data_IF_173177674993
#
_entry.id   IF_173177674993
#
_cell.length_a   1.000
_cell.length_b   1.000
_cell.length_c   1.000
_cell.angle_alpha   90.00
_cell.angle_beta   90.00
_cell.angle_gamma   90.00
#
_symmetry.space_group_name_H-M   'P 1'
#
loop_
_entity.id
_entity.type
_entity.pdbx_description
1 polymer ?
#
# COMPACT_ATOMS: atom_id res chain seq x y z
N UNK A 1 -22.71 23.09 12.33
CA UNK A 1 -21.21 22.85 11.46
C UNK A 1 -20.46 22.59 12.11
N UNK A 2 -19.39 22.07 12.35
CA UNK A 2 -18.35 21.54 13.06
C UNK A 2 -17.27 22.31 11.95
N UNK A 3 -17.50 22.56 10.99
CA UNK A 3 -16.60 22.96 9.75
C UNK A 3 -15.86 24.70 9.56
N UNK A 4 -14.97 24.86 9.61
CA UNK A 4 -14.73 26.11 9.11
C UNK A 4 -15.00 26.22 7.59
N UNK A 5 -16.23 26.73 7.32
CA UNK A 5 -16.68 26.74 5.96
C UNK A 5 -16.07 27.77 5.19
N UNK A 6 -15.15 28.72 5.03
CA UNK A 6 -14.27 29.18 4.32
C UNK A 6 -13.03 28.83 4.06
N UNK A 7 -12.48 27.63 4.72
CA UNK A 7 -11.62 26.43 4.33
C UNK A 7 -12.07 25.46 3.62
N UNK A 8 -13.28 25.24 3.99
CA UNK A 8 -13.54 24.42 3.17
C UNK A 8 -14.24 24.72 1.29
N UNK A 9 -14.22 25.84 0.71
CA UNK A 9 -14.57 25.91 0.06
C UNK A 9 -13.44 26.72 -0.59
N UNK A 10 -12.49 26.90 -0.10
CA UNK A 10 -11.07 27.03 -0.60
C UNK A 10 -10.38 25.50 -0.92
N UNK A 11 -10.57 24.65 -0.28
CA UNK A 11 -9.91 23.20 -0.63
C UNK A 11 -10.96 22.81 -1.75
N UNK A 12 -12.18 22.99 -2.06
CA UNK A 12 -12.86 23.03 -2.44
C UNK A 12 -12.95 23.26 -4.41
N UNK A 13 -12.01 24.68 -4.36
CA UNK A 13 -12.17 25.40 -5.46
C UNK A 13 -10.33 24.47 -6.26
N UNK A 14 -9.72 23.85 -4.75
CA UNK A 14 -8.22 23.74 -5.39
C UNK A 14 -8.12 22.31 -5.77
N UNK A 15 -9.39 21.77 -5.18
CA UNK A 15 -9.62 20.04 -5.86
C UNK A 15 -10.20 20.58 -7.51
N UNK A 16 -10.92 21.28 -7.35
CA UNK A 16 -11.64 21.33 -9.04
C UNK A 16 -10.91 22.07 -9.62
N UNK A 17 -9.95 22.71 -9.44
CA UNK A 17 -8.63 23.20 -10.24
C UNK A 17 -7.64 21.87 -10.43
N UNK A 18 -7.76 20.93 -10.15
CA UNK A 18 -6.82 19.90 -9.95
C UNK A 18 -7.39 18.48 -10.37
N UNK A 19 -8.53 18.94 -10.43
CA UNK A 19 -9.79 17.43 -10.78
C UNK A 19 -9.29 16.77 -11.76
N UNK A 20 -9.96 17.32 -13.10
CA UNK A 20 -9.60 16.71 -14.95
C UNK A 20 -7.87 16.47 -14.50
N UNK A 21 -6.79 16.56 -14.23
CA UNK A 21 -5.54 16.60 -14.42
C UNK A 21 -5.15 14.81 -13.52
N UNK A 22 -5.79 15.02 -12.31
CA UNK A 22 -5.66 14.18 -11.46
C UNK A 22 -6.75 12.59 -11.62
N UNK A 23 -7.86 13.34 -12.54
CA UNK A 23 -8.84 11.71 -12.90
C UNK A 23 -8.36 10.68 -13.12
N UNK A 24 -7.44 10.58 -14.22
CA UNK A 24 -6.84 9.27 -14.61
C UNK A 24 -5.63 8.48 -13.53
N UNK A 25 -5.20 9.28 -12.81
CA UNK A 25 -4.84 8.69 -11.35
C UNK A 25 -5.84 8.09 -10.33
N UNK A 26 -6.82 9.04 -10.66
CA UNK A 26 -7.57 8.75 -9.19
C UNK A 26 -8.96 7.56 -9.37
N UNK A 27 -9.45 7.98 -10.75
CA UNK A 27 -10.49 7.27 -11.37
C UNK A 27 -10.82 5.55 -10.87
N UNK A 28 -9.88 5.21 -10.53
CA UNK A 28 -9.99 3.09 -9.96
C UNK A 28 -11.05 3.43 -8.43
N UNK A 29 -11.36 4.33 -8.28
CA UNK A 29 -12.19 3.97 -7.28
C UNK A 29 -13.25 4.34 -7.10
N UNK A 30 -13.79 4.84 -9.01
CA UNK A 30 -14.94 4.64 -8.94
C UNK A 30 -15.04 3.34 -10.26
N UNK A 31 -14.03 2.79 -10.61
CA UNK A 31 -14.07 1.49 -11.42
C UNK A 31 -13.94 0.56 -10.46
N UNK A 32 -13.84 0.95 -8.92
CA UNK A 32 -13.64 -0.41 -7.95
C UNK A 32 -14.75 -0.38 -7.29
N UNK A 33 -15.63 0.28 -7.17
CA UNK A 33 -17.03 0.32 -6.56
C UNK A 33 -17.79 -0.46 -8.01
N UNK A 34 -18.11 0.39 -9.14
CA UNK A 34 -18.85 -0.47 -10.19
C UNK A 34 -18.43 -1.70 -10.75
N UNK A 35 -17.06 -2.31 -10.50
CA UNK A 35 -16.66 -3.69 -10.65
C UNK A 35 -17.03 -4.64 -9.56
N UNK A 36 -17.34 -4.22 -8.41
CA UNK A 36 -17.55 -4.89 -7.40
C UNK A 36 -19.05 -5.14 -7.43
N UNK A 37 -20.07 -4.07 -7.34
CA UNK A 37 -21.64 -3.96 -7.70
C UNK A 37 -21.54 -4.98 -8.81
N UNK A 38 -21.02 -5.15 -9.48
CA UNK A 38 -21.39 -5.96 -11.07
C UNK A 38 -21.33 -7.44 -10.64
N UNK A 39 -20.10 -7.46 -9.98
CA UNK A 39 -19.34 -8.99 -9.52
C UNK A 39 -19.93 -9.80 -8.15
N UNK A 40 -20.61 -8.90 -7.36
CA UNK A 40 -21.09 -9.29 -5.90
C UNK A 40 -21.80 -9.71 -6.11
N UNK A 41 -21.83 -11.37 -5.85
CA UNK A 41 -22.95 -11.69 -5.56
C UNK A 41 -22.98 -13.02 -4.22
N UNK A 42 -23.29 -13.14 -3.33
CA UNK A 42 -23.25 -13.37 -1.41
C UNK A 42 -23.77 -15.10 -1.71
N UNK A 43 -24.78 -15.39 -2.71
CA UNK A 43 -25.23 -16.21 -2.90
C UNK A 43 -24.42 -17.74 -4.01
N UNK A 44 -23.59 -16.96 -4.42
CA UNK A 44 -23.00 -17.75 -5.59
C UNK A 44 -22.14 -18.86 -4.90
N UNK A 45 -22.30 -20.40 -5.59
CA UNK A 45 -22.02 -21.91 -5.39
C UNK A 45 -20.39 -21.69 -5.17
N UNK A 46 -19.51 -20.68 -5.97
CA UNK A 46 -18.35 -20.88 -5.54
C UNK A 46 -17.55 -19.42 -5.07
N UNK A 47 -18.15 -18.99 -3.89
CA UNK A 47 -18.39 -18.07 -3.05
C UNK A 47 -16.49 -17.27 -2.94
N UNK A 48 -15.80 -18.52 -2.86
CA UNK A 48 -14.27 -17.95 -3.13
C UNK A 48 -13.71 -17.18 -4.61
N UNK A 49 -14.18 -17.77 -5.20
CA UNK A 49 -14.01 -17.39 -6.86
C UNK A 49 -14.87 -16.21 -6.84
N UNK A 50 -15.98 -15.91 -6.60
CA UNK A 50 -16.85 -14.88 -6.45
C UNK A 50 -15.88 -13.36 -6.10
N UNK A 51 -15.78 -13.92 -4.67
CA UNK A 51 -15.20 -13.00 -3.86
C UNK A 51 -13.44 -12.24 -4.46
N UNK A 52 -12.79 -13.21 -4.73
CA UNK A 52 -11.50 -12.91 -5.79
C UNK A 52 -11.77 -12.09 -6.98
N UNK A 53 -12.89 -12.35 -7.40
CA UNK A 53 -13.17 -11.40 -8.81
C UNK A 53 -13.77 -10.16 -8.35
N UNK A 54 -14.61 -10.42 -7.18
CA UNK A 54 -15.45 -8.74 -7.10
C UNK A 54 -14.28 -7.84 -6.18
N UNK A 55 -13.21 -8.54 -5.73
CA UNK A 55 -12.11 -7.49 -5.08
C UNK A 55 -10.81 -7.75 -5.92
N UNK A 56 -11.02 -7.63 -7.39
CA UNK A 56 -9.75 -7.87 -8.19
C UNK A 56 -9.60 -6.21 -8.82
N UNK A 57 -10.12 -5.14 -8.49
CA UNK A 57 -9.90 -3.90 -8.92
C UNK A 57 -9.67 -2.71 -7.67
N UNK A 58 -9.37 -4.03 -6.74
CA UNK A 58 -9.57 -3.31 -5.48
C UNK A 58 -7.90 -3.07 -4.82
N UNK A 59 -6.65 -3.21 -5.77
CA UNK A 59 -5.37 -3.27 -5.24
C UNK A 59 -4.90 -1.87 -4.34
N UNK A 60 -5.28 -0.80 -5.19
CA UNK A 60 -5.24 0.58 -4.50
C UNK A 60 -5.72 0.86 -3.09
N UNK A 61 -6.66 -0.02 -2.82
CA UNK A 61 -7.63 0.46 -1.82
C UNK A 61 -7.18 -0.53 -0.39
N UNK A 62 -6.68 -1.87 -0.98
CA UNK A 62 -6.75 -3.01 -0.37
C UNK A 62 -5.22 -4.16 -0.01
N UNK A 63 -4.52 -3.40 -0.81
CA UNK A 63 -3.11 -3.38 -1.21
C UNK A 63 -1.83 -2.53 -0.77
N UNK A 64 -2.18 -1.85 0.06
CA UNK A 64 -1.04 -0.95 0.21
C UNK A 64 0.17 -1.03 1.12
N UNK A 65 1.34 -0.27 1.05
CA UNK A 65 2.82 -0.47 1.79
C UNK A 65 2.11 -1.20 2.81
N UNK A 66 2.91 -2.22 3.85
CA UNK A 66 2.42 -3.45 4.82
C UNK A 66 0.82 -3.09 5.31
N UNK A 67 0.50 -3.52 4.31
CA UNK A 67 -1.23 -3.99 4.79
C UNK A 67 -1.77 -4.75 3.40
N UNK A 68 -2.09 -5.73 4.18
CA UNK A 68 -2.63 -6.74 3.04
C UNK A 68 -4.23 -7.43 3.25
N UNK A 69 -5.06 -6.55 3.43
CA UNK A 69 -6.62 -6.89 3.64
C UNK A 69 -7.18 -7.84 2.71
N UNK A 70 -6.86 -7.30 1.44
CA UNK A 70 -7.18 -8.22 0.16
C UNK A 70 -6.76 -9.73 0.00
N UNK A 71 -5.70 -10.19 0.13
CA UNK A 71 -4.87 -11.15 -0.02
C UNK A 71 -5.17 -12.05 1.40
N UNK A 72 -5.35 -11.32 2.92
CA UNK A 72 -5.90 -12.51 3.78
C UNK A 72 -7.05 -12.55 3.56
N UNK A 73 -7.80 -11.78 3.05
CA UNK A 73 -9.65 -11.97 2.69
C UNK A 73 -9.97 -13.44 2.20
N UNK A 74 -8.97 -13.33 1.29
CA UNK A 74 -9.06 -14.23 -0.28
C UNK A 74 -8.45 -16.04 0.43
N UNK A 75 -7.46 -15.45 1.08
CA UNK A 75 -6.68 -16.77 1.75
C UNK A 75 -7.76 -17.07 2.92
N UNK A 76 -8.49 -16.73 3.83
CA UNK A 76 -9.43 -16.96 4.93
C UNK A 76 -10.41 -17.76 3.97
N UNK A 77 -11.23 -17.01 2.85
CA UNK A 77 -12.03 -17.76 1.74
C UNK A 77 -11.74 -19.01 1.11
N UNK A 78 -10.47 -18.95 1.02
CA UNK A 78 -9.76 -20.64 0.77
C UNK A 78 -9.59 -21.54 1.20
N UNK A 79 -9.48 -21.34 2.70
CA UNK A 79 -9.61 -22.63 4.34
C UNK A 79 -11.15 -22.40 5.10
N UNK A 80 -11.75 -21.31 4.30
CA UNK A 80 -12.95 -21.25 5.60
C UNK A 80 -14.14 -20.45 4.59
N UNK A 81 -14.62 -20.67 3.58
CA UNK A 81 -15.36 -20.35 2.78
C UNK A 81 -16.79 -19.74 3.51
N UNK A 82 -17.23 -20.73 3.88
CA UNK A 82 -18.60 -20.58 4.47
C UNK A 82 -18.60 -19.64 5.58
N UNK A 83 -17.49 -20.02 6.42
CA UNK A 83 -17.14 -18.83 7.56
C UNK A 83 -16.74 -17.40 7.29
N UNK A 84 -16.63 -17.03 5.78
CA UNK A 84 -16.10 -15.92 5.45
C UNK A 84 -17.61 -15.04 4.66
N UNK A 85 -17.96 -15.80 4.06
CA UNK A 85 -19.22 -15.84 3.81
C UNK A 85 -20.31 -15.06 4.53
N UNK A 86 -20.25 -16.30 6.19
CA UNK A 86 -21.05 -15.63 7.38
C UNK A 86 -20.68 -14.42 7.77
N UNK A 87 -19.45 -14.08 7.58
CA UNK A 87 -18.62 -12.60 8.07
C UNK A 87 -19.27 -11.38 7.07
N UNK A 88 -19.46 -11.67 5.64
CA UNK A 88 -20.11 -10.74 4.91
C UNK A 88 -21.27 -10.29 4.98
N UNK A 89 -22.28 -11.81 5.21
CA UNK A 89 -23.91 -11.55 5.54
C UNK A 89 -24.02 -10.67 6.60
N UNK A 90 -23.19 -10.69 7.81
CA UNK A 90 -23.47 -10.51 9.49
C UNK A 90 -22.66 -8.95 9.00
N UNK A 91 -21.45 -8.26 8.15
CA UNK A 91 -21.09 -7.23 7.98
C UNK A 91 -21.87 -6.42 7.33
N UNK A 92 -23.11 -7.00 6.44
CA UNK A 92 -24.14 -5.80 5.63
C UNK A 92 -25.27 -6.51 6.25
N UNK A 93 -25.38 -6.72 7.54
CA UNK A 93 -26.78 -6.56 7.91
C UNK A 93 -27.04 -5.21 8.38
N UNK A 94 -27.71 -4.29 8.36
CA UNK A 94 -27.97 -3.29 8.44
C UNK A 94 -28.92 -2.86 9.93
N UNK A 95 -29.96 -3.90 9.92
CA UNK A 95 -30.54 -4.37 11.33
C UNK A 95 -29.77 -4.27 12.82
N UNK A 96 -28.40 -4.06 12.43
CA UNK A 96 -27.17 -4.28 13.13
C UNK A 96 -26.66 -2.97 13.56
N UNK A 97 -26.72 -2.47 14.65
CA UNK A 97 -25.26 -1.51 14.29
C UNK A 97 -24.16 -1.53 14.28
N UNK A 98 -23.41 -0.40 13.71
CA UNK A 98 -22.42 -0.52 12.33
C UNK A 98 -21.12 -1.13 13.53
N UNK A 99 -21.14 -0.48 14.84
CA UNK A 99 -20.22 -0.76 16.04
C UNK A 99 -19.70 -2.34 16.08
N UNK A 100 -21.07 -3.34 16.06
CA UNK A 100 -21.13 -4.21 16.49
C UNK A 100 -20.57 -5.45 15.52
N UNK A 101 -21.29 -4.88 13.77
CA UNK A 101 -20.80 -5.60 13.03
C UNK A 101 -19.35 -5.43 12.35
N UNK A 102 -18.85 -4.39 12.78
CA UNK A 102 -17.14 -3.79 12.39
C UNK A 102 -16.66 -5.12 13.31
N UNK A 103 -17.20 -4.99 15.22
CA UNK A 103 -16.26 -5.63 16.30
C UNK A 103 -16.69 -7.26 15.64
N UNK A 104 -17.63 -7.95 15.15
CA UNK A 104 -17.88 -8.98 14.99
C UNK A 104 -16.95 -9.30 13.91
N UNK A 105 -16.92 -8.82 12.88
CA UNK A 105 -15.87 -9.20 11.23
C UNK A 105 -14.72 -9.55 12.23
N UNK A 106 -14.36 -8.37 12.60
CA UNK A 106 -12.38 -8.61 13.74
C UNK A 106 -12.50 -9.40 14.33
N UNK A 107 -13.38 -9.62 15.11
CA UNK A 107 -13.17 -11.43 15.59
C UNK A 107 -13.76 -12.51 15.44
N UNK A 108 -14.23 -12.29 14.24
CA UNK A 108 -14.14 -13.86 13.57
C UNK A 108 -12.90 -14.33 12.45
N UNK A 109 -12.11 -12.75 12.21
CA UNK A 109 -10.87 -12.42 11.15
C UNK A 109 -9.65 -13.19 12.56
N UNK A 110 -9.85 -12.27 13.42
CA UNK A 110 -8.74 -13.18 14.53
C UNK A 110 -9.06 -14.99 14.97
N UNK A 111 -10.22 -15.23 14.94
CA UNK A 111 -10.82 -16.60 14.75
C UNK A 111 -10.18 -17.17 13.71
N UNK A 112 -10.46 -17.16 12.71
CA UNK A 112 -10.19 -17.91 11.35
C UNK A 112 -8.63 -17.86 11.31
N UNK A 113 -8.00 -16.49 11.61
CA UNK A 113 -6.24 -16.59 11.95
C UNK A 113 -5.95 -17.30 12.71
N UNK A 114 -5.91 -17.65 14.06
CA UNK A 114 -6.02 -18.61 14.88
C UNK A 114 -6.14 -20.38 14.83
N UNK A 115 -7.14 -20.67 13.89
CA UNK A 115 -7.17 -21.58 13.72
C UNK A 115 -6.91 -22.61 12.22
N UNK A 116 -6.48 -21.37 11.43
CA UNK A 116 -5.83 -22.02 10.30
C UNK A 116 -4.44 -21.20 10.03
N UNK A 117 -4.08 -21.14 11.28
CA UNK A 117 -2.41 -20.99 11.93
C UNK A 117 -1.30 -21.60 10.88
N UNK A 118 -0.95 -21.02 9.89
CA UNK A 118 0.52 -21.49 9.06
C UNK A 118 1.93 -20.72 9.53
N UNK A 119 1.49 -19.36 8.63
CA UNK A 119 2.42 -18.23 8.38
C UNK A 119 2.19 -17.00 8.71
N UNK A 120 0.88 -17.20 8.88
CA UNK A 120 -0.11 -15.49 8.44
C UNK A 120 -0.18 -15.10 9.93
N UNK A 121 0.91 -13.99 10.48
CA UNK A 121 0.95 -12.95 11.47
C UNK A 121 0.00 -12.41 11.68
N UNK A 122 -0.92 -11.56 10.80
CA UNK A 122 -2.29 -10.81 10.46
C UNK A 122 -2.23 -10.95 10.15
N UNK A 123 -4.28 -10.39 10.01
CA UNK A 123 -4.96 -10.72 9.35
C UNK A 123 -5.47 -9.65 8.51
N UNK A 124 -5.00 -8.38 8.69
CA UNK A 124 -5.09 -6.98 8.94
C UNK A 124 -6.82 -6.67 8.61
N UNK A 125 -7.66 -7.11 9.05
CA UNK A 125 -9.01 -6.98 8.58
C UNK A 125 -9.45 -5.81 10.09
N UNK A 126 -9.02 -4.76 9.61
CA UNK A 126 -8.95 -3.41 10.45
C UNK A 126 -10.58 -2.68 9.87
N UNK A 127 -10.77 -1.67 10.35
CA UNK A 127 -11.66 -0.55 10.61
C UNK A 127 -11.30 -0.18 9.17
N UNK A 128 -10.19 0.25 8.77
CA UNK A 128 -10.07 0.59 7.01
C UNK A 128 -10.37 -0.05 6.20
N UNK A 129 -10.06 -1.74 6.81
CA UNK A 129 -10.74 -2.27 5.55
C UNK A 129 -12.13 -3.12 5.37
N UNK A 130 -12.47 -3.12 6.77
CA UNK A 130 -13.98 -3.21 6.43
C UNK A 130 -14.68 -2.24 6.41
N UNK A 131 -14.28 -0.94 6.57
CA UNK A 131 -14.97 0.49 5.82
C UNK A 131 -15.07 0.49 4.75
N UNK A 132 -14.08 0.16 3.98
CA UNK A 132 -13.48 -0.12 2.31
C UNK A 132 -14.62 -1.11 1.82
N UNK A 133 -14.89 -2.65 2.58
CA UNK A 133 -16.42 -3.11 1.97
C UNK A 133 -17.18 -2.87 2.39
N UNK A 134 -17.66 -1.93 2.87
CA UNK A 134 -19.41 -1.18 3.74
C UNK A 134 -19.14 -0.24 2.38
N UNK A 135 -18.34 0.78 1.95
CA UNK A 135 -18.06 1.68 1.10
C UNK A 135 -18.48 0.72 -0.84
N UNK A 136 -17.66 -0.19 -0.79
CA UNK A 136 -17.78 -1.07 -1.74
C UNK A 136 -19.08 -1.51 -2.05
N UNK A 137 -20.09 -2.19 -1.30
CA UNK A 137 -21.55 -2.55 -1.54
C UNK A 137 -22.60 -1.60 -1.33
N UNK A 138 -21.88 -0.44 -0.78
CA UNK A 138 -22.92 0.18 -0.03
C UNK A 138 -22.95 1.94 -0.50
N UNK A 139 -22.36 2.03 -1.67
CA UNK A 139 -21.67 3.36 -1.79
C UNK A 139 -21.72 4.61 -1.77
N UNK A 140 -23.12 4.37 -1.59
CA UNK A 140 -24.31 5.61 -1.46
C UNK A 140 -24.48 6.19 0.09
N UNK A 141 -23.87 5.36 1.04
CA UNK A 141 -23.71 5.02 2.61
C UNK A 141 -22.43 5.62 3.41
N UNK A 142 -21.80 4.51 2.64
CA UNK A 142 -20.24 4.36 3.70
C UNK A 142 -19.10 5.03 3.24
N UNK A 143 -18.19 5.36 3.81
CA UNK A 143 -16.99 6.16 3.08
C UNK A 143 -15.87 5.01 3.88
N UNK A 144 -14.25 5.16 2.65
CA UNK A 144 -13.20 4.66 3.82
C UNK A 144 -13.00 5.41 4.64
N UNK A 145 -12.73 4.66 5.58
CA UNK A 145 -12.46 5.18 7.17
C UNK A 145 -10.51 4.89 6.91
N UNK A 146 -9.56 5.96 7.63
CA UNK A 146 -8.73 6.18 7.48
C UNK A 146 -7.91 6.68 8.75
N UNK A 147 -7.52 6.72 9.60
CA UNK A 147 -7.43 7.36 10.91
C UNK A 147 -7.01 8.69 10.88
N UNK A 148 -5.34 7.93 10.18
CA UNK A 148 -4.54 9.41 10.18
C UNK A 148 -5.11 10.61 8.69
N UNK A 149 -5.89 9.72 7.95
CA UNK A 149 -6.70 10.90 7.04
C UNK A 149 -7.47 12.26 7.72
N UNK A 150 -8.67 11.47 8.56
CA UNK A 150 -9.76 11.64 9.27
C UNK A 150 -8.97 12.89 10.37
N UNK A 151 -7.77 12.35 10.91
CA UNK A 151 -7.28 13.25 11.86
C UNK A 151 -6.62 14.69 11.14
N UNK A 152 -6.03 14.41 10.03
CA UNK A 152 -5.35 15.28 8.98
C UNK A 152 -6.31 16.47 8.91
N UNK A 153 -7.57 15.72 8.04
CA UNK A 153 -8.80 15.99 7.60
C UNK A 153 -9.50 17.07 8.90
N UNK A 154 -9.75 16.93 10.21
CA UNK A 154 -10.24 17.37 11.03
C UNK A 154 -9.11 18.48 11.44
N UNK A 155 -7.77 18.40 11.21
CA UNK A 155 -7.18 19.68 11.70
C UNK A 155 -7.21 20.91 10.32
N UNK A 156 -7.29 20.14 9.23
CA UNK A 156 -7.36 20.93 7.80
C UNK A 156 -8.27 21.77 8.16
N UNK A 157 -9.76 21.52 8.14
CA UNK A 157 -10.89 21.88 8.38
C UNK A 157 -11.40 22.57 9.68
N UNK A 158 -10.04 22.78 10.74
CA UNK A 158 -10.68 22.87 11.88
C UNK A 158 -11.78 22.22 12.37
N UNK A 159 -11.94 21.44 12.59
CA UNK A 159 -13.50 20.90 13.40
C UNK A 159 -12.98 20.84 14.80
N UNK A 160 -14.40 20.33 15.43
CA UNK A 160 -14.22 20.15 16.78
C UNK A 160 -14.06 18.78 17.20
N UNK A 161 -13.88 18.06 16.45
CA UNK A 161 -14.17 16.58 16.72
C UNK A 161 -12.23 16.28 16.96
N UNK A 162 -12.30 15.83 18.09
CA UNK A 162 -10.76 14.99 19.00
C UNK A 162 -10.78 14.18 18.59
N UNK A 163 -9.56 13.54 17.87
CA UNK A 163 -8.86 12.20 17.79
C UNK A 163 -8.48 11.61 18.82
N UNK A 164 -8.64 10.79 20.08
CA UNK A 164 -8.02 10.41 21.00
C UNK A 164 -7.01 8.63 20.02
N UNK A 165 -5.67 8.76 19.89
CA UNK A 165 -4.62 7.66 19.38
C UNK A 165 -5.49 6.33 19.37
N UNK A 166 -5.37 5.85 17.77
CA UNK A 166 -6.00 4.93 17.79
C UNK A 166 -7.60 4.76 17.32
N UNK A 167 -8.42 3.67 16.46
CA UNK A 167 -9.34 3.41 15.95
C UNK A 167 -10.29 2.95 16.97
N UNK A 168 -11.20 3.72 17.01
CA UNK A 168 -12.06 3.03 18.04
C UNK A 168 -13.83 2.82 16.85
N UNK A 169 -14.76 2.15 17.22
CA UNK A 169 -16.09 2.36 16.89
C UNK A 169 -16.37 3.35 16.80
N UNK A 170 -16.85 4.49 17.48
CA UNK A 170 -16.76 5.75 18.08
C UNK A 170 -16.34 6.57 17.28
N UNK A 171 -14.88 6.41 16.64
CA UNK A 171 -14.27 7.18 15.90
C UNK A 171 -14.27 7.42 14.40
N UNK A 172 -15.10 6.17 13.75
CA UNK A 172 -15.29 6.05 12.72
C UNK A 172 -17.07 6.47 12.61
N UNK A 173 -17.65 6.59 13.49
CA UNK A 173 -18.95 7.51 13.81
C UNK A 173 -18.80 8.65 13.25
N UNK A 174 -17.86 9.52 14.05
CA UNK A 174 -17.41 10.32 14.18
C UNK A 174 -16.70 11.16 12.66
N UNK A 175 -16.32 10.20 12.43
CA UNK A 175 -15.97 10.36 10.42
C UNK A 175 -16.89 10.51 9.90
N UNK A 176 -17.90 9.32 10.11
CA UNK A 176 -19.15 9.36 8.91
C UNK A 176 -19.55 10.75 9.17
N UNK A 177 -20.05 11.26 10.63
CA UNK A 177 -20.69 12.70 10.57
C UNK A 177 -19.85 13.98 9.95
N UNK A 178 -18.65 14.14 10.18
CA UNK A 178 -17.67 15.22 9.19
C UNK A 178 -18.13 14.60 7.88
N UNK A 179 -17.79 13.33 7.33
CA UNK A 179 -17.62 13.12 6.01
C UNK A 179 -19.33 13.56 5.24
N UNK A 180 -20.50 13.30 6.11
CA UNK A 180 -21.51 13.73 5.98
C UNK A 180 -22.14 15.08 5.60
N UNK A 181 -20.92 15.47 6.69
CA UNK A 181 -21.13 17.37 6.61
C UNK A 181 -20.20 17.74 5.45
N UNK A 182 -18.92 16.75 4.41
CA UNK A 182 -18.95 17.51 3.77
C UNK A 182 -19.34 17.56 2.33
N UNK A 183 -19.79 15.85 2.36
CA UNK A 183 -20.44 15.81 0.94
C UNK A 183 -22.22 16.45 0.84
N UNK A 184 -22.21 16.85 1.70
CA UNK A 184 -23.74 17.85 1.80
C UNK A 184 -23.38 18.92 1.02
N UNK A 185 -21.95 19.67 1.73
CA UNK A 185 -21.47 21.22 1.07
C UNK A 185 -21.52 20.80 -0.82
N UNK A 186 -20.31 19.49 -0.81
CA UNK A 186 -20.27 19.20 -2.02
C UNK A 186 -21.44 19.33 -3.21
N UNK A 187 -22.74 18.02 -2.63
CA UNK A 187 -23.87 18.17 -3.50
C UNK A 187 -24.34 19.69 -3.71
N UNK A 188 -24.11 20.88 -3.04
CA UNK A 188 -24.47 21.50 -3.32
C UNK A 188 -23.52 22.58 -4.66
N UNK A 189 -22.30 22.23 -4.96
CA UNK A 189 -21.91 22.30 -6.31
C UNK A 189 -22.01 22.09 -7.30
N UNK A 190 -22.52 23.04 -8.24
CA UNK A 190 -23.12 22.59 -9.53
C UNK A 190 -22.14 22.37 -10.45
N UNK A 191 -20.95 23.35 -10.17
CA UNK A 191 -19.57 22.76 -11.40
C UNK A 191 -18.95 22.09 -11.17
N UNK A 192 -18.98 21.04 -9.68
CA UNK A 192 -18.17 20.12 -9.37
C UNK A 192 -18.82 18.70 -10.02
N UNK A 193 -20.44 18.70 -9.99
CA UNK A 193 -21.08 17.63 -10.46
C UNK A 193 -21.03 17.78 -12.18
N UNK A 194 -21.05 19.01 -12.79
CA UNK A 194 -20.87 19.20 -14.16
C UNK A 194 -19.50 18.68 -14.62
N UNK A 195 -18.49 18.35 -13.76
CA UNK A 195 -17.53 17.95 -14.15
C UNK A 195 -17.15 16.45 -14.09
N UNK A 196 -17.90 15.86 -12.58
CA UNK A 196 -17.63 14.53 -12.54
C UNK A 196 -18.47 13.92 -13.49
N UNK A 197 -19.69 14.59 -13.98
CA UNK A 197 -20.47 13.98 -14.99
C UNK A 197 -19.69 13.96 -16.24
N UNK A 198 -19.27 14.97 -16.85
CA UNK A 198 -18.49 15.24 -18.18
C UNK A 198 -17.31 13.80 -17.85
N UNK A 199 -16.48 13.53 -16.77
CA UNK A 199 -15.33 12.25 -17.18
C UNK A 199 -15.85 11.23 -16.83
N UNK A 200 -17.35 10.92 -16.46
CA UNK A 200 -17.69 9.54 -16.18
C UNK A 200 -18.71 9.24 -17.44
N UNK A 201 -19.13 10.15 -17.82
CA UNK A 201 -19.68 10.02 -19.30
C UNK A 201 -18.29 9.71 -20.77
N UNK A 202 -17.22 9.64 -20.45
CA UNK A 202 -16.33 9.20 -21.00
C UNK A 202 -15.21 8.45 -20.88
N UNK A 203 -15.61 7.57 -19.53
CA UNK A 203 -14.73 6.35 -18.31
C UNK A 203 -15.82 6.07 -18.42
N UNK A 204 -16.33 4.41 -19.48
CA UNK A 204 -17.49 3.47 -19.45
C UNK A 204 -17.12 2.60 -17.94
N UNK A 205 -17.37 2.07 -16.91
CA UNK A 205 -17.38 1.06 -16.16
C UNK A 205 -16.64 1.81 -14.75
N UNK A 206 -16.93 3.06 -14.59
CA UNK A 206 -17.21 3.50 -13.27
C UNK A 206 -18.69 3.68 -12.75
N UNK A 207 -18.50 4.00 -11.63
CA UNK A 207 -19.86 3.84 -10.46
C UNK A 207 -20.55 5.23 -10.59
N UNK A 208 -21.49 5.59 -11.15
CA UNK A 208 -22.12 7.05 -11.57
C UNK A 208 -22.08 8.03 -10.25
N UNK A 209 -21.68 7.88 -8.81
CA UNK A 209 -21.64 8.11 -7.79
C UNK A 209 -22.65 9.21 -7.33
N UNK A 210 -23.78 9.31 -7.56
CA UNK A 210 -25.13 9.91 -7.59
C UNK A 210 -25.16 10.83 -6.46
N UNK A 211 -24.54 10.50 -5.20
CA UNK A 211 -24.65 11.19 -3.61
C UNK A 211 -23.27 11.09 -3.54
N UNK A 212 -22.62 11.91 -4.54
CA UNK A 212 -20.75 12.06 -4.33
C UNK A 212 -20.48 11.83 -3.45
N UNK A 213 -20.73 10.51 -2.94
CA UNK A 213 -19.99 9.43 -1.97
C UNK A 213 -18.36 9.08 -2.26
N UNK A 214 -17.90 8.37 -3.53
CA UNK A 214 -16.81 8.09 -4.02
C UNK A 214 -16.52 9.64 -4.05
N UNK A 215 -16.60 10.54 -4.41
CA UNK A 215 -15.97 12.03 -4.69
C UNK A 215 -15.88 12.70 -3.13
N UNK A 216 -16.36 12.38 -2.04
CA UNK A 216 -16.33 12.75 -1.02
C UNK A 216 -15.16 11.82 -0.39
N UNK A 217 -15.06 10.16 -0.60
CA UNK A 217 -13.96 9.82 -0.27
C UNK A 217 -12.53 9.93 -1.44
N UNK A 218 -12.76 10.55 -2.37
CA UNK A 218 -11.44 11.30 -3.44
C UNK A 218 -10.65 12.47 -2.42
N UNK A 219 -11.86 13.73 -2.52
CA UNK A 219 -11.54 14.65 -1.90
C UNK A 219 -11.24 14.83 -0.55
N UNK A 220 -11.63 14.02 0.00
CA UNK A 220 -10.76 13.57 1.50
C UNK A 220 -9.61 13.25 1.48
N UNK A 221 -8.90 12.29 0.19
CA UNK A 221 -7.81 12.18 -0.16
C UNK A 221 -6.86 12.84 -0.89
N UNK A 222 -7.66 13.50 -1.13
CA UNK A 222 -6.82 15.14 -1.76
C UNK A 222 -6.43 15.98 -0.46
N UNK A 223 -7.12 16.38 0.16
CA UNK A 223 -7.10 16.74 0.85
C UNK A 223 -5.41 16.51 2.33
N UNK A 224 -5.49 15.40 2.36
CA UNK A 224 -4.22 14.68 2.81
C UNK A 224 -3.15 14.75 2.37
N UNK A 225 -3.52 14.64 1.11
CA UNK A 225 -1.71 14.19 0.03
C UNK A 225 -1.65 15.70 0.06
N UNK A 226 -1.89 16.83 -0.53
CA UNK A 226 -1.83 18.45 -0.45
C UNK A 226 -1.03 18.73 0.69
N UNK A 227 -2.06 18.34 1.92
CA UNK A 227 -1.01 18.91 3.32
C UNK A 227 -0.01 18.21 3.53
N UNK A 228 0.42 16.83 3.25
CA UNK A 228 1.51 16.00 3.44
C UNK A 228 2.63 16.97 2.22
N UNK A 229 2.04 17.44 1.24
CA UNK A 229 3.55 17.99 0.44
C UNK A 229 3.83 19.26 0.66
N UNK A 230 2.27 20.05 1.33
CA UNK A 230 3.02 21.16 1.94
C UNK A 230 3.75 21.70 3.30
N UNK A 231 3.87 20.32 4.05
CA UNK A 231 4.36 20.35 5.23
C UNK A 231 6.08 19.67 4.81
N UNK A 232 6.13 19.34 3.86
CA UNK A 232 7.58 19.05 4.11
C UNK A 232 8.27 19.75 2.78
N UNK A 233 7.64 20.89 2.20
CA UNK A 233 8.11 21.88 1.44
C UNK A 233 8.45 22.55 2.34
N UNK A 234 7.37 23.07 3.96
CA UNK A 234 7.88 24.16 4.57
C UNK A 234 9.20 23.39 5.63
N UNK A 235 9.13 22.09 5.89
CA UNK A 235 10.25 21.57 6.46
C UNK A 235 12.12 21.36 5.69
N UNK A 236 11.61 21.61 4.29
CA UNK A 236 12.91 21.76 3.45
C UNK A 236 13.26 23.49 3.36
N UNK A 237 12.18 24.49 3.47
CA UNK A 237 12.74 25.89 3.62
C UNK A 237 12.85 26.37 4.97
N UNK A 238 12.65 25.64 6.28
CA UNK A 238 13.04 26.28 7.10
C UNK A 238 14.30 25.20 7.70
N UNK A 239 15.44 24.64 7.09
CA UNK A 239 16.73 24.07 7.25
C UNK A 239 17.95 24.91 5.94
N UNK A 240 17.16 26.14 5.95
CA UNK A 240 18.43 27.06 5.23
C UNK A 240 18.83 28.21 5.77
N UNK A 241 18.94 27.97 7.10
CA UNK A 241 19.78 28.83 8.00
C UNK A 241 20.78 28.42 9.02
N UNK A 242 21.63 27.96 8.27
CA UNK A 242 23.38 27.37 8.90
C UNK A 242 23.82 27.13 7.85
N UNK A 243 25.26 27.46 7.72
CA UNK A 243 26.53 27.37 7.45
C UNK A 243 26.76 26.45 6.17
N UNK A 244 27.45 27.25 5.18
CA UNK A 244 28.13 27.33 3.71
C UNK A 244 28.50 25.45 4.00
N UNK A 245 28.64 24.69 3.28
CA UNK A 245 28.71 23.75 2.74
C UNK A 245 29.22 23.68 1.53
N UNK A 246 29.97 23.74 0.21
CA UNK A 246 29.27 23.26 -1.43
C UNK A 246 28.22 22.31 -1.53
N UNK A 247 27.41 23.11 -2.46
CA UNK A 247 26.44 22.10 -2.82
C UNK A 247 26.64 21.10 -3.46
N UNK A 248 26.49 19.28 -2.90
CA UNK A 248 26.41 18.20 -3.43
C UNK A 248 24.74 18.48 -3.90
N UNK A 249 25.08 17.88 -5.35
CA UNK A 249 24.15 18.29 -6.40
C UNK A 249 22.89 16.76 -5.99
N UNK A 250 21.60 17.27 -6.03
CA UNK A 250 20.76 16.02 -5.47
C UNK A 250 21.10 15.02 -6.49
N UNK A 251 20.89 13.84 -6.30
CA UNK A 251 21.19 12.60 -7.67
C UNK A 251 19.80 12.63 -8.04
N UNK A 252 19.88 13.16 -9.48
CA UNK A 252 18.70 13.21 -10.35
C UNK A 252 18.46 12.16 -10.93
N UNK A 253 18.80 10.64 -10.55
CA UNK A 253 18.73 9.76 -11.20
C UNK A 253 17.22 8.88 -10.22
N UNK A 254 16.23 8.63 -10.57
CA UNK A 254 15.32 7.95 -10.36
C UNK A 254 16.05 6.14 -9.96
N UNK A 255 15.73 6.33 -8.43
CA UNK A 255 16.57 5.17 -7.25
C UNK A 255 15.44 3.61 -8.16
N UNK A 256 16.53 2.39 -8.92
CA UNK A 256 15.84 1.22 -8.63
C UNK A 256 16.36 0.17 -8.27
N UNK A 257 15.39 -0.77 -8.25
CA UNK A 257 15.56 -2.21 -7.39
C UNK A 257 15.98 -3.25 -8.04
N UNK A 258 16.50 -3.82 -7.00
CA UNK A 258 16.94 -5.30 -7.57
C UNK A 258 16.86 -6.26 -6.41
N UNK A 259 16.27 -7.79 -6.94
CA UNK A 259 16.37 -8.86 -6.58
C UNK A 259 17.88 -9.62 -6.94
N UNK A 260 18.74 -9.74 -6.05
CA UNK A 260 20.00 -9.95 -5.99
C UNK A 260 19.98 -11.93 -5.46
N UNK A 261 20.37 -12.70 -6.52
CA UNK A 261 20.21 -14.29 -6.42
C UNK A 261 21.47 -14.93 -5.83
N UNK A 262 21.38 -15.51 -4.87
CA UNK A 262 23.36 -16.00 -4.37
C UNK A 262 22.83 -17.80 -4.26
N UNK A 263 23.96 -18.56 -4.76
CA UNK A 263 23.84 -20.01 -4.40
C UNK A 263 24.52 -19.54 -2.64
N UNK A 264 24.08 -19.68 -1.39
CA UNK A 264 24.99 -19.70 -0.32
C UNK A 264 25.96 -20.41 -0.03
N UNK A 265 26.02 -21.80 -0.74
CA UNK A 265 27.34 -22.75 -0.78
C UNK A 265 28.66 -21.77 -1.45
N UNK A 266 28.22 -20.47 -2.30
CA UNK A 266 29.40 -20.12 -3.32
C UNK A 266 29.81 -18.71 -2.32
N UNK A 267 28.58 -17.89 -1.80
CA UNK A 267 27.87 -16.77 -1.20
C UNK A 267 27.00 -16.38 -0.41
N UNK A 268 27.27 -16.63 0.89
CA UNK A 268 26.42 -16.95 1.68
C UNK A 268 26.09 -15.42 2.28
N UNK A 269 24.80 -14.58 1.89
CA UNK A 269 24.13 -13.55 2.00
C UNK A 269 23.86 -13.38 3.53
N UNK A 270 23.25 -14.30 4.15
CA UNK A 270 23.27 -14.32 5.47
C UNK A 270 24.50 -14.31 6.34
N UNK A 271 25.53 -15.04 6.21
CA UNK A 271 27.03 -14.60 6.78
C UNK A 271 27.21 -13.40 6.59
N UNK A 272 26.70 -12.03 5.70
CA UNK A 272 27.49 -10.90 5.45
C UNK A 272 27.21 -10.14 6.42
N UNK A 273 28.38 -9.31 6.96
CA UNK A 273 27.89 -8.39 8.21
C UNK A 273 27.20 -6.92 7.65
N UNK A 274 26.40 -6.34 8.60
CA UNK A 274 25.77 -5.30 8.38
C UNK A 274 27.15 -4.14 8.34
N UNK A 275 26.76 -3.23 7.03
CA UNK A 275 27.81 -2.36 6.38
C UNK A 275 29.14 -2.96 5.51
N UNK A 276 29.24 -4.49 5.68
CA UNK A 276 30.61 -4.60 4.66
C UNK A 276 30.18 -4.14 3.46
N UNK A 277 31.09 -4.28 2.81
CA UNK A 277 30.92 -4.19 1.22
C UNK A 277 31.64 -5.45 0.62
N UNK A 278 30.92 -6.31 -0.22
CA UNK A 278 31.50 -7.28 -1.02
C UNK A 278 31.03 -7.32 -2.97
N UNK A 279 32.08 -7.61 -3.53
CA UNK A 279 31.97 -7.23 -4.94
C UNK A 279 31.68 -9.01 -5.61
N UNK A 280 30.69 -8.68 -6.72
CA UNK A 280 30.39 -9.88 -7.23
C UNK A 280 30.64 -9.47 -8.23
N UNK A 281 31.33 -10.75 -9.35
CA UNK A 281 31.96 -10.23 -10.27
C UNK A 281 30.82 -10.58 -11.95
N UNK A 282 31.09 -9.48 -13.04
CA UNK A 282 30.07 -9.99 -13.99
C UNK A 282 30.22 -10.84 -14.99
N UNK A 283 31.41 -11.61 -14.85
CA UNK A 283 31.71 -12.72 -15.59
C UNK A 283 31.90 -14.27 -15.14
N UNK A 284 31.60 -15.19 -15.34
CA UNK A 284 32.22 -16.45 -14.88
C UNK A 284 33.52 -16.73 -14.73
N UNK A 285 33.70 -17.72 -13.91
CA UNK A 285 35.09 -18.46 -14.38
C UNK A 285 35.26 -18.90 -15.40
N UNK A 286 34.76 -18.86 -16.81
CA UNK A 286 35.11 -19.40 -18.13
C UNK A 286 34.92 -17.81 -18.57
N UNK A 287 34.96 -17.03 -17.96
CA UNK A 287 35.23 -15.39 -18.49
C UNK A 287 34.05 -15.39 -19.42
N UNK A 288 32.55 -15.76 -19.81
CA UNK A 288 31.67 -15.71 -20.28
C UNK A 288 30.69 -14.65 -19.25
N UNK A 289 30.44 -13.59 -20.23
CA UNK A 289 29.38 -12.40 -19.31
C UNK A 289 28.11 -13.38 -18.25
N UNK A 290 27.82 -13.25 -17.33
CA UNK A 290 26.86 -13.47 -16.64
C UNK A 290 25.35 -13.32 -17.09
N UNK A 291 24.74 -14.30 -17.09
CA UNK A 291 23.23 -13.89 -17.32
C UNK A 291 22.60 -12.38 -16.92
N UNK A 292 22.04 -12.16 -17.67
CA UNK A 292 20.87 -10.97 -17.74
C UNK A 292 21.94 -9.53 -17.47
N UNK A 293 23.29 -9.60 -18.48
CA UNK A 293 24.27 -8.81 -17.70
C UNK A 293 23.79 -7.72 -18.26
N UNK A 294 23.03 -6.70 -18.85
CA UNK A 294 22.14 -5.24 -18.94
C UNK A 294 22.18 -5.20 -17.39
N UNK A 295 21.23 -5.82 -16.82
CA UNK A 295 21.15 -5.33 -15.37
C UNK A 295 22.33 -5.26 -14.21
N UNK A 296 23.50 -5.65 -14.28
CA UNK A 296 24.64 -5.37 -14.54
C UNK A 296 25.33 -4.00 -14.20
N UNK A 297 25.00 -3.91 -15.77
CA UNK A 297 25.04 -2.37 -16.46
C UNK A 297 24.04 -1.15 -16.19
N UNK A 298 23.09 -1.35 -15.77
CA UNK A 298 21.99 -0.46 -15.50
C UNK A 298 21.79 -0.02 -13.88
N UNK A 299 22.91 -1.07 -13.28
CA UNK A 299 22.79 -0.62 -11.84
C UNK A 299 23.61 0.42 -11.11
N UNK A 300 22.87 1.34 -10.68
CA UNK A 300 23.59 2.32 -10.41
C UNK A 300 23.88 2.94 -8.69
N UNK A 301 24.86 3.39 -8.10
CA UNK A 301 25.39 3.91 -6.59
C UNK A 301 24.03 4.07 -6.09
N UNK A 302 23.55 3.62 -5.12
CA UNK A 302 22.05 3.88 -4.10
C UNK A 302 21.07 3.47 -4.53
N UNK A 303 20.94 2.60 -5.71
CA UNK A 303 20.15 1.51 -5.99
C UNK A 303 20.20 0.55 -4.45
N UNK A 304 18.93 -0.49 -4.75
CA UNK A 304 18.61 -1.17 -3.31
C UNK A 304 18.19 -2.50 -4.02
N UNK A 305 19.11 -3.69 -3.23
CA UNK A 305 18.63 -5.01 -4.01
C UNK A 305 17.81 -5.93 -2.82
N UNK A 306 17.06 -6.73 -2.74
CA UNK A 306 16.21 -7.79 -2.12
C UNK A 306 17.30 -8.45 -2.06
N UNK A 307 17.58 -9.28 -1.23
CA UNK A 307 18.93 -10.02 -0.63
C UNK A 307 18.28 -11.90 -0.92
N UNK A 308 18.29 -12.75 -1.96
CA UNK A 308 17.38 -14.01 -1.43
C UNK A 308 19.20 -15.06 -1.74
N UNK A 309 18.98 -15.92 -0.77
CA UNK A 309 19.21 -17.06 -0.65
C UNK A 309 18.58 -18.47 -1.47
N UNK A 310 19.47 -18.71 -2.70
CA UNK A 310 18.93 -20.11 -3.95
C UNK A 310 18.93 -21.28 -2.83
N UNK A 311 18.86 -22.39 -3.76
CA UNK A 311 19.23 -23.96 -2.66
C UNK A 311 20.18 -23.95 -2.05
N UNK A 312 20.25 -24.13 -0.81
CA UNK A 312 19.19 -24.99 -0.39
C UNK A 312 18.03 -24.02 0.49
N UNK A 313 18.18 -22.78 0.78
CA UNK A 313 18.14 -22.11 1.43
C UNK A 313 17.04 -21.61 1.07
N UNK A 314 16.71 -21.41 0.40
CA UNK A 314 15.02 -20.77 -0.70
C UNK A 314 14.59 -19.46 -0.04
N UNK A 315 15.17 -18.95 0.49
CA UNK A 315 14.95 -17.18 1.46
C UNK A 315 15.22 -16.23 1.02
N UNK A 316 14.37 -14.99 1.25
CA UNK A 316 15.30 -13.86 1.07
C UNK A 316 15.68 -13.18 2.75
N UNK A 317 16.85 -13.10 2.98
CA UNK A 317 18.05 -13.02 4.17
C UNK A 317 17.79 -11.25 4.48
N UNK A 318 18.09 -10.97 3.68
CA UNK A 318 18.80 -9.32 3.74
C UNK A 318 18.15 -8.35 3.08
N UNK A 319 18.83 -7.01 3.11
CA UNK A 319 19.08 -6.13 2.00
C UNK A 319 20.31 -5.45 2.34
N UNK A 320 20.31 -4.97 0.54
CA UNK A 320 21.63 -4.51 0.49
C UNK A 320 21.14 -3.04 -0.46
N UNK A 321 22.18 -2.52 -0.51
CA UNK A 321 22.60 -1.21 -1.93
C UNK A 321 23.61 -1.84 -2.36
N UNK A 322 23.46 -1.21 -3.70
CA UNK A 322 24.61 -0.69 -4.84
C UNK A 322 25.62 0.48 -4.23
N UNK A 323 26.55 -0.15 -3.64
CA UNK A 323 27.64 0.61 -3.05
C UNK A 323 28.58 1.67 -4.33
N UNK A 324 28.92 1.28 -4.93
CA UNK A 324 29.26 1.81 -6.26
C UNK A 324 28.63 1.72 -7.80
N UNK A 325 28.78 1.88 -8.83
CA UNK A 325 28.59 1.68 -10.13
C UNK A 325 29.42 0.36 -10.23
N UNK A 326 29.28 -0.16 -11.33
CA UNK A 326 30.58 -1.19 -11.76
C UNK A 326 31.54 -0.84 -12.32
N UNK A 327 32.79 -1.25 -12.21
CA UNK A 327 34.24 -1.18 -13.24
C UNK A 327 34.14 -1.75 -13.90
N UNK A 328 33.34 -2.19 -14.40
CA UNK A 328 33.64 -3.48 -15.85
C UNK A 328 33.86 -4.97 -15.48
N UNK A 329 33.77 -4.95 -14.56
CA UNK A 329 34.52 -6.17 -13.93
C UNK A 329 33.39 -7.38 -12.59
N UNK A 330 33.67 -6.03 -12.06
CA UNK A 330 32.58 -6.44 -10.38
C UNK A 330 31.17 -5.29 -10.52
N UNK A 331 30.50 -5.39 -9.86
CA UNK A 331 29.08 -4.88 -9.36
C UNK A 331 30.02 -4.77 -7.65
N UNK A 332 29.31 -3.92 -6.78
CA UNK A 332 29.94 -3.53 -5.04
C UNK A 332 28.33 -3.17 -4.19
N UNK A 333 27.95 -4.36 -3.53
CA UNK A 333 27.15 -4.20 -2.56
C UNK A 333 27.45 -4.27 -1.31
N UNK A 334 26.58 -3.58 -0.49
CA UNK A 334 26.70 -3.05 0.73
C UNK A 334 25.72 -3.35 1.61
N UNK A 335 25.88 -4.50 2.62
CA UNK A 335 24.63 -4.81 3.39
C UNK A 335 23.90 -3.78 4.19
N UNK A 336 22.74 -3.58 4.34
CA UNK A 336 21.88 -2.67 5.06
C UNK A 336 21.37 -3.44 6.04
N UNK A 337 20.76 -4.22 5.89
CA UNK A 337 19.65 -4.71 6.77
C UNK A 337 19.98 -6.79 6.62
N UNK A 338 19.81 -7.36 7.77
CA UNK A 338 20.05 -8.88 8.23
C UNK A 338 18.64 -8.94 8.31
N UNK A 339 17.65 -9.81 7.94
CA UNK A 339 16.33 -10.09 8.30
C UNK A 339 16.37 -11.18 9.53
N UNK A 340 15.61 -10.77 10.73
CA UNK A 340 15.66 -11.40 11.42
C UNK A 340 14.53 -12.59 11.48
N UNK A 341 13.91 -12.81 10.86
CA UNK A 341 12.59 -13.75 10.36
C UNK A 341 12.87 -13.84 8.24
N UNK A 342 13.68 -14.62 7.96
CA UNK A 342 13.68 -14.73 6.54
C UNK A 342 12.28 -14.84 6.05
N UNK A 343 12.02 -14.86 4.41
CA UNK A 343 11.08 -15.10 3.98
C UNK A 343 11.31 -15.57 2.74
N UNK A 344 10.43 -17.15 3.44
CA UNK A 344 10.60 -18.14 2.51
C UNK A 344 9.98 -18.03 0.92
N UNK A 345 10.82 -18.72 0.13
CA UNK A 345 10.25 -18.51 -1.60
C UNK A 345 8.97 -18.42 -2.54
N UNK A 346 8.31 -20.04 -1.19
CA UNK A 346 6.95 -20.63 -1.82
C UNK A 346 5.75 -19.01 -1.29
N UNK A 347 6.13 -18.68 -0.35
CA UNK A 347 5.14 -16.97 0.44
C UNK A 347 5.29 -16.40 -1.04
N UNK A 348 6.15 -15.72 -1.59
CA UNK A 348 6.45 -14.75 -2.94
C UNK A 348 6.26 -15.58 -3.93
N UNK A 349 6.39 -16.72 -4.38
CA UNK A 349 6.29 -17.08 -5.30
C UNK A 349 4.42 -17.47 -6.05
N UNK A 350 3.50 -17.36 -4.06
CA UNK A 350 2.14 -17.51 -4.60
C UNK A 350 1.45 -16.58 -4.55
N UNK A 351 2.37 -15.27 -4.57
CA UNK A 351 1.64 -14.19 -4.40
C UNK A 351 1.66 -13.51 -5.83
N UNK A 352 0.05 -13.32 -6.60
CA UNK A 352 -0.25 -12.75 -8.23
C UNK A 352 0.25 -11.39 -8.09
N UNK A 353 1.22 -10.90 -7.11
CA UNK A 353 1.17 -9.36 -7.38
C UNK A 353 2.79 -9.43 -8.11
N UNK A 354 3.72 -10.63 -7.80
CA UNK A 354 4.60 -11.21 -8.45
C UNK A 354 4.43 -11.70 -9.81
N UNK A 355 3.84 -12.22 -9.94
CA UNK A 355 3.43 -13.15 -11.45
C UNK A 355 4.25 -12.44 -12.31
N UNK A 356 4.45 -11.85 -12.83
CA UNK A 356 5.60 -11.14 -13.77
C UNK A 356 7.31 -10.66 -13.51
N UNK A 357 7.54 -10.68 -12.36
CA UNK A 357 8.85 -10.45 -11.89
C UNK A 357 9.78 -11.18 -12.60
N UNK A 358 10.65 -10.23 -12.88
CA UNK A 358 11.64 -11.30 -13.81
C UNK A 358 12.34 -12.36 -13.57
N UNK A 359 12.79 -12.69 -11.77
CA UNK A 359 13.14 -13.83 -11.54
C UNK A 359 12.18 -14.67 -11.53
N UNK A 360 11.02 -14.64 -11.20
CA UNK A 360 10.32 -15.81 -11.44
C UNK A 360 9.83 -16.64 -13.05
N UNK A 361 9.57 -15.39 -13.61
CA UNK A 361 10.05 -15.81 -15.17
C UNK A 361 11.06 -16.68 -15.37
N UNK A 362 11.81 -16.16 -15.22
CA UNK A 362 13.53 -17.10 -15.54
C UNK A 362 14.40 -16.85 -14.06
N UNK A 363 14.49 -17.82 -13.47
CA UNK A 363 15.28 -17.84 -12.50
C UNK A 363 16.80 -17.95 -12.32
N UNK A 364 17.47 -18.23 -13.93
CA UNK A 364 18.68 -18.73 -14.49
C UNK A 364 19.34 -17.02 -14.42
N UNK A 365 20.19 -16.27 -13.00
CA UNK A 365 20.56 -15.56 -13.55
C UNK A 365 20.87 -14.85 -11.43
N UNK A 366 21.57 -13.37 -11.44
CA UNK A 366 22.24 -13.14 -9.88
C UNK A 366 21.48 -12.29 -9.91
N UNK A 367 21.52 -10.74 -10.64
CA UNK A 367 20.57 -10.09 -10.98
C UNK A 367 19.59 -9.32 -11.41
N UNK A 368 18.63 -9.05 -10.88
CA UNK A 368 16.97 -9.31 -11.46
C UNK A 368 16.91 -8.32 -11.46
N UNK A 369 16.06 -7.12 -12.26
CA UNK A 369 15.01 -5.46 -12.27
C UNK A 369 13.58 -5.87 -11.12
N UNK A 370 13.54 -5.27 -10.39
CA UNK A 370 12.44 -4.65 -9.66
C UNK A 370 11.69 -3.82 -10.17
N UNK A 371 10.42 -3.65 -10.75
CA UNK A 371 9.57 -2.52 -10.67
C UNK A 371 9.27 -2.10 -9.19
N UNK A 372 9.17 -0.82 -9.31
CA UNK A 372 8.38 -0.16 -8.10
C UNK A 372 7.56 -0.78 -7.46
N UNK A 373 6.76 -1.34 -7.88
CA UNK A 373 5.41 -2.09 -7.23
C UNK A 373 5.97 -3.71 -6.87
N UNK A 374 6.58 -4.30 -7.22
CA UNK A 374 7.09 -5.61 -6.66
C UNK A 374 8.22 -5.14 -5.66
N UNK A 375 9.15 -4.45 -5.94
CA UNK A 375 9.87 -4.04 -4.89
C UNK A 375 9.15 -3.70 -3.67
N UNK A 376 7.79 -2.46 -3.42
CA UNK A 376 7.46 -2.11 -2.39
C UNK A 376 6.66 -3.47 -1.91
N UNK A 377 5.88 -4.54 -2.68
CA UNK A 377 5.50 -5.54 -2.27
C UNK A 377 6.06 -6.44 -1.75
N UNK A 378 7.07 -6.69 -1.44
CA UNK A 378 8.41 -7.71 -1.53
C UNK A 378 8.41 -6.90 -0.06
N UNK A 379 8.80 -5.54 -0.07
CA UNK A 379 8.95 -5.17 1.12
C UNK A 379 8.08 -5.01 2.15
N UNK A 380 6.97 -4.71 1.84
CA UNK A 380 5.82 -5.17 2.63
C UNK A 380 5.64 -6.53 3.09
N UNK A 381 5.69 -7.11 2.84
CA UNK A 381 6.07 -9.10 3.27
C UNK A 381 7.15 -8.48 4.25
N UNK A 382 8.36 -8.21 3.81
CA UNK A 382 9.50 -8.20 4.80
C UNK A 382 9.47 -7.54 6.21
N UNK A 383 8.69 -6.41 5.62
CA UNK A 383 8.51 -5.36 7.28
C UNK A 383 6.96 -6.23 8.16
N UNK A 384 6.34 -6.60 7.15
CA UNK A 384 5.10 -7.35 8.09
C UNK A 384 6.09 -8.79 9.53
N UNK A 385 7.02 -9.08 8.99
CA UNK A 385 7.83 -9.93 9.78
C UNK A 385 8.90 -9.33 10.80
N UNK A 386 9.64 -8.35 9.74
CA UNK A 386 11.07 -7.69 10.29
C UNK A 386 10.08 -6.11 10.86
N UNK A 387 9.86 -5.37 11.39
CA UNK A 387 9.66 -4.16 11.48
C UNK A 387 10.64 -3.76 11.95
N UNK A 388 10.68 -2.30 11.59
CA UNK A 388 12.38 -1.77 11.77
C UNK A 388 12.33 -1.46 13.01
N UNK A 389 13.13 -1.70 13.96
CA UNK A 389 13.14 -1.10 15.94
C UNK A 389 13.57 0.04 15.33
N UNK A 390 12.35 0.90 15.69
CA UNK A 390 12.99 2.73 15.92
C UNK A 390 14.22 2.67 17.36
N UNK A 391 15.03 2.75 17.27
CA UNK A 391 16.22 3.52 18.19
C UNK A 391 15.43 4.63 18.71
N UNK A 392 14.97 4.12 19.75
CA UNK A 392 15.07 5.43 21.21
C UNK A 392 16.26 5.51 21.72
N UNK A 393 16.92 6.60 21.03
CA UNK A 393 17.54 7.46 21.31
C UNK A 393 17.00 8.75 21.78
N UNK A 394 17.45 8.88 23.18
CA UNK A 394 17.34 10.19 24.12
C UNK A 394 16.17 10.64 24.77
N UNK A 395 15.97 9.85 25.89
CA UNK A 395 14.65 10.75 27.05
C UNK A 395 15.78 10.05 27.98
N UNK A 396 16.62 11.25 28.58
CA UNK A 396 17.10 11.04 29.64
C UNK A 396 18.24 11.84 29.44
N UNK A 397 17.98 13.22 30.63
CA UNK A 397 18.24 14.29 31.23
C UNK A 397 17.36 15.49 31.17
#
# INVERSE_FOLDING_TARGET
>A
MNIDINKLEKEIKDYKTNFFSSWNDEKYKWEAVSWFQSHWDIKSPDFTQMLKTSLSKTQNLLGAQHYFPRRMIKNFAMVAPEDVRKMFIDLYNEHIPLSDRIYKFIKESDFILEKYKSTWRNHFQDYRTISTYLWLRYPERYYIFKPREFSRVSQILNTSYTFKKGATPNTVLQAYELYNEIKWILQQDTELKAMLSDVLTRTPNCDPDLELTTTTVDFLYFLDKNNQKSQKTFQIAGKKQEKDIPPLTPPTSKLHYWWLNANPQMWSLSNWSIGEIQSYTLYNDNGNKRRVFQNFLDAEAGDIAICYEATPTKQVVALAKIYKKNDGKHIYFQKTESLTYPIDYSILKNCEELNNMEFFANPNGSLFKLTQNEYDFIMDIIRDTNPIKRTNENIGR
#
